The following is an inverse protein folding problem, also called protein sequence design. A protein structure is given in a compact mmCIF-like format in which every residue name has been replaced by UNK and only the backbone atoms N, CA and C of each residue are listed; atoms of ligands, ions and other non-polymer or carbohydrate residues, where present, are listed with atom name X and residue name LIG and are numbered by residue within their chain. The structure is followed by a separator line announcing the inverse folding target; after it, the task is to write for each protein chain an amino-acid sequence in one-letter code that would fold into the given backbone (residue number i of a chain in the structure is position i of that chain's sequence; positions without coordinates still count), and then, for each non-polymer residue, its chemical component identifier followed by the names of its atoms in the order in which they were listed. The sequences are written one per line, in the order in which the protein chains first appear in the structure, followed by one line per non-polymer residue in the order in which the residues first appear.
data_IF_329778183025
#
_entry.id   IF_329778183025
#
_cell.length_a   1.000
_cell.length_b   1.000
_cell.length_c   1.000
_cell.angle_alpha   90.00
_cell.angle_beta   90.00
_cell.angle_gamma   90.00
#
_symmetry.space_group_name_H-M   'P 1'
#
loop_
_entity.id
_entity.type
_entity.pdbx_description
1 polymer ?
#
# COMPACT_ATOMS: atom_id res chain seq x y z
N UNK A 1 -163.52 127.75 11.14
CA UNK A 1 -162.62 127.34 12.30
C UNK A 1 -163.16 125.92 12.52
N UNK A 2 -162.53 124.36 12.31
CA UNK A 2 -162.74 123.32 12.68
C UNK A 2 -163.47 123.09 13.98
N UNK A 3 -164.38 122.38 14.17
CA UNK A 3 -164.65 121.94 15.35
C UNK A 3 -163.62 120.67 15.94
N UNK A 4 -163.87 120.28 17.13
CA UNK A 4 -163.47 119.17 17.62
C UNK A 4 -163.49 117.62 17.29
N UNK A 5 -164.51 117.42 16.89
CA UNK A 5 -165.04 115.99 15.83
C UNK A 5 -163.96 116.40 14.45
N UNK A 6 -163.75 117.42 13.75
CA UNK A 6 -163.20 117.61 12.75
C UNK A 6 -161.92 117.17 12.95
N UNK A 7 -161.79 118.19 14.17
CA UNK A 7 -160.00 117.95 14.22
C UNK A 7 -159.82 116.51 14.27
N UNK A 8 -160.55 115.50 15.49
CA UNK A 8 -160.12 114.20 15.39
C UNK A 8 -159.96 113.74 14.23
N UNK A 9 -161.10 113.37 13.44
CA UNK A 9 -160.88 112.90 11.97
C UNK A 9 -159.75 113.18 11.22
N UNK A 10 -159.78 114.12 11.24
CA UNK A 10 -158.30 114.42 10.53
C UNK A 10 -156.70 113.87 10.62
N UNK A 11 -156.61 113.59 12.41
CA UNK A 11 -155.61 113.54 12.99
C UNK A 11 -155.18 112.16 12.96
N UNK A 12 -156.83 111.63 12.52
CA UNK A 12 -156.83 109.70 12.26
C UNK A 12 -156.49 109.27 11.04
N UNK A 13 -156.96 110.14 9.93
CA UNK A 13 -156.64 110.16 9.03
C UNK A 13 -155.30 110.53 8.23
N UNK A 14 -154.43 111.21 9.09
CA UNK A 14 -153.48 111.45 9.09
C UNK A 14 -152.26 110.33 9.53
N UNK A 15 -152.90 109.76 10.33
CA UNK A 15 -151.89 108.60 10.83
C UNK A 15 -152.19 107.44 10.09
N UNK A 16 -153.23 107.27 9.00
CA UNK A 16 -153.62 105.18 8.30
C UNK A 16 -153.52 106.13 7.07
N UNK A 17 -153.35 106.89 6.79
CA UNK A 17 -153.54 107.51 5.10
C UNK A 17 -152.03 107.92 4.39
N UNK A 18 -151.12 107.21 4.29
CA UNK A 18 -150.09 108.04 4.19
C UNK A 18 -150.07 108.95 2.93
N UNK A 19 -150.87 108.81 1.58
CA UNK A 19 -151.24 109.81 0.38
C UNK A 19 -151.75 111.05 1.14
N UNK A 20 -152.49 110.71 1.99
CA UNK A 20 -153.46 112.21 2.56
C UNK A 20 -152.07 112.68 3.94
N UNK A 21 -151.56 112.11 4.07
CA UNK A 21 -150.35 112.32 5.13
C UNK A 21 -149.58 113.45 4.21
N UNK A 22 -148.57 113.02 3.08
CA UNK A 22 -147.97 113.51 2.26
C UNK A 22 -148.50 114.87 1.57
N UNK A 23 -149.83 114.95 1.41
CA UNK A 23 -150.74 115.66 0.62
C UNK A 23 -150.49 117.08 1.16
N UNK A 24 -150.99 117.12 2.92
CA UNK A 24 -151.11 117.71 3.91
C UNK A 24 -149.52 118.67 4.40
N UNK A 25 -148.47 117.31 4.09
CA UNK A 25 -147.31 118.06 4.59
C UNK A 25 -146.87 118.96 3.62
N UNK A 26 -147.15 118.31 1.90
CA UNK A 26 -147.01 119.01 0.72
C UNK A 26 -147.48 120.83 1.30
N UNK A 27 -148.48 120.90 1.23
CA UNK A 27 -149.00 122.22 2.22
C UNK A 27 -148.63 122.81 3.15
N UNK A 28 -148.31 122.17 3.88
CA UNK A 28 -147.18 122.69 5.18
C UNK A 28 -145.96 123.22 4.76
N UNK A 29 -145.18 123.20 3.90
CA UNK A 29 -144.15 122.95 2.91
C UNK A 29 -143.19 121.30 3.48
N UNK A 30 -143.71 120.80 4.93
CA UNK A 30 -143.00 119.62 5.04
C UNK A 30 -143.05 118.05 4.39
N UNK A 31 -143.01 118.54 3.37
CA UNK A 31 -143.27 117.21 2.58
C UNK A 31 -141.23 116.94 2.29
N UNK A 32 -140.29 118.03 2.12
CA UNK A 32 -139.24 117.81 2.05
C UNK A 32 -138.61 116.38 3.19
N UNK A 33 -139.48 117.60 4.54
CA UNK A 33 -138.77 115.81 5.85
C UNK A 33 -139.23 114.89 5.51
N UNK A 34 -140.51 114.36 5.36
CA UNK A 34 -141.22 113.47 5.18
C UNK A 34 -140.04 112.23 4.20
N UNK A 35 -139.96 112.72 3.20
CA UNK A 35 -139.32 112.47 2.25
C UNK A 35 -137.56 111.73 2.48
N UNK A 36 -137.26 112.68 3.59
CA UNK A 36 -136.13 112.54 4.02
C UNK A 36 -135.66 111.75 5.39
N UNK A 37 -137.08 111.51 5.76
CA UNK A 37 -137.35 110.26 6.79
C UNK A 37 -137.21 109.11 6.64
N UNK A 38 -138.26 108.61 5.15
CA UNK A 38 -138.06 107.65 4.66
C UNK A 38 -136.46 107.14 3.90
N UNK A 39 -136.09 108.30 3.33
CA UNK A 39 -134.52 108.32 2.81
C UNK A 39 -133.75 107.44 4.51
N UNK A 40 -133.76 108.08 5.10
CA UNK A 40 -132.83 107.98 6.87
C UNK A 40 -133.49 106.35 6.84
N UNK A 41 -134.93 106.02 6.88
CA UNK A 41 -135.23 104.60 7.46
C UNK A 41 -134.57 103.76 6.25
N UNK A 42 -134.51 103.83 5.39
CA UNK A 42 -133.98 103.09 4.18
C UNK A 42 -132.82 102.43 4.17
N UNK A 43 -132.15 103.93 4.70
CA UNK A 43 -130.20 103.77 5.01
C UNK A 43 -130.16 103.32 6.66
N UNK A 44 -131.24 103.45 7.69
CA UNK A 44 -131.05 102.45 8.50
C UNK A 44 -131.49 101.06 8.33
N UNK A 45 -132.14 100.61 7.00
CA UNK A 45 -132.25 99.51 7.16
C UNK A 45 -131.50 98.65 6.49
N UNK A 46 -130.78 99.36 5.58
CA UNK A 46 -129.47 98.72 5.05
C UNK A 46 -128.53 98.91 5.85
N UNK A 47 -128.21 99.60 7.13
CA UNK A 47 -127.22 99.75 7.66
C UNK A 47 -127.40 97.79 8.87
N UNK A 48 -128.44 98.01 9.00
CA UNK A 48 -128.99 97.20 9.73
C UNK A 48 -128.24 95.65 8.82
N UNK A 49 -128.99 95.55 7.58
CA UNK A 49 -128.67 94.54 6.86
C UNK A 49 -127.09 94.49 6.77
N UNK A 50 -126.45 95.23 6.53
CA UNK A 50 -124.60 95.60 6.47
C UNK A 50 -124.40 94.88 7.81
N UNK A 51 -125.13 95.66 8.70
CA UNK A 51 -124.47 94.91 10.26
C UNK A 51 -124.51 92.89 10.06
N UNK A 52 -125.40 93.54 9.99
CA UNK A 52 -126.07 91.65 10.10
C UNK A 52 -124.96 91.02 8.73
N UNK A 53 -124.69 91.24 7.93
CA UNK A 53 -123.28 91.04 6.95
C UNK A 53 -121.97 90.73 7.60
N UNK A 54 -121.74 91.76 8.40
CA UNK A 54 -120.66 91.85 9.00
C UNK A 54 -120.50 91.18 10.08
N UNK A 55 -121.58 90.64 10.98
CA UNK A 55 -121.54 89.85 12.24
C UNK A 55 -121.54 88.42 11.46
N UNK A 56 -121.96 87.94 10.46
CA UNK A 56 -121.77 86.92 10.16
C UNK A 56 -120.44 86.83 9.39
N UNK A 57 -119.85 87.40 8.66
CA UNK A 57 -118.39 87.57 8.20
C UNK A 57 -117.23 87.24 9.55
N UNK A 58 -117.72 88.25 10.99
CA UNK A 58 -116.84 88.25 11.76
C UNK A 58 -117.00 86.70 12.38
N UNK A 59 -118.03 86.07 12.44
CA UNK A 59 -118.37 84.51 13.12
C UNK A 59 -117.36 83.75 12.16
N UNK A 60 -117.58 83.95 10.80
CA UNK A 60 -116.72 82.63 9.70
C UNK A 60 -115.54 83.06 10.22
N UNK A 61 -114.70 84.60 10.15
CA UNK A 61 -113.00 84.83 10.47
C UNK A 61 -112.78 84.03 11.90
N UNK A 62 -113.89 84.13 12.73
CA UNK A 62 -113.29 83.30 14.15
C UNK A 62 -113.39 81.86 14.35
N UNK A 63 -113.97 81.45 13.37
CA UNK A 63 -114.21 79.84 12.96
C UNK A 63 -112.58 79.74 11.90
N UNK A 64 -112.58 80.22 11.07
CA UNK A 64 -111.14 79.88 10.50
C UNK A 64 -109.83 80.27 10.91
N UNK A 65 -110.08 81.13 12.15
CA UNK A 65 -108.80 81.59 13.73
C UNK A 65 -108.68 80.33 14.03
N UNK A 66 -109.93 79.52 14.47
CA UNK A 66 -110.07 78.58 15.46
C UNK A 66 -109.11 77.12 14.57
N UNK A 67 -109.31 76.98 13.51
CA UNK A 67 -109.01 76.14 12.35
C UNK A 67 -107.86 76.28 12.52
N UNK A 68 -106.59 77.63 12.27
CA UNK A 68 -105.33 77.61 11.98
C UNK A 68 -104.73 77.83 13.46
N UNK A 69 -105.25 77.77 14.80
CA UNK A 69 -105.07 76.99 16.02
C UNK A 69 -104.65 75.57 15.89
N UNK A 70 -105.95 75.00 15.34
CA UNK A 70 -105.74 73.83 15.89
C UNK A 70 -104.61 73.24 14.78
N UNK A 71 -104.36 73.60 13.36
CA UNK A 71 -103.89 73.42 12.42
C UNK A 71 -101.81 73.44 13.02
N UNK A 72 -101.36 75.23 13.65
CA UNK A 72 -100.74 75.32 14.08
C UNK A 72 -100.34 74.73 15.73
N UNK A 73 -101.56 73.96 16.33
CA UNK A 73 -101.22 72.70 17.38
C UNK A 73 -100.56 71.23 17.13
N UNK A 74 -101.37 71.28 15.49
CA UNK A 74 -100.51 69.74 15.15
C UNK A 74 -99.05 70.17 14.35
N UNK A 75 -98.79 71.00 14.02
CA UNK A 75 -97.81 71.16 13.52
C UNK A 75 -96.33 71.67 14.57
N UNK A 76 -96.68 72.09 16.18
CA UNK A 76 -96.04 71.96 17.11
C UNK A 76 -95.37 70.39 17.58
N UNK A 77 -97.11 69.45 17.15
CA UNK A 77 -96.71 68.24 18.17
C UNK A 77 -95.98 67.41 16.75
N UNK A 78 -95.82 68.02 15.57
CA UNK A 78 -95.14 66.79 14.85
C UNK A 78 -93.58 67.48 14.59
N UNK A 79 -93.70 68.95 14.60
CA UNK A 79 -91.86 69.49 14.97
C UNK A 79 -91.29 68.92 16.65
N UNK A 80 -92.25 68.63 18.05
CA UNK A 80 -91.87 67.80 18.78
C UNK A 80 -91.20 66.53 18.44
N UNK A 81 -92.10 65.33 17.72
CA UNK A 81 -91.95 64.19 17.31
C UNK A 81 -90.11 64.38 16.32
N UNK A 82 -90.16 64.84 15.48
CA UNK A 82 -89.21 65.40 14.19
C UNK A 82 -87.94 65.43 15.41
N UNK A 83 -87.70 65.88 16.40
CA UNK A 83 -87.07 66.42 17.56
C UNK A 83 -86.09 65.92 18.19
N UNK A 84 -87.24 64.61 18.82
CA UNK A 84 -87.25 63.53 19.14
C UNK A 84 -86.10 62.38 17.94
N UNK A 85 -86.95 62.19 17.26
CA UNK A 85 -86.19 61.62 16.26
C UNK A 85 -84.58 61.52 15.78
N UNK A 86 -84.55 63.30 15.52
CA UNK A 86 -83.03 63.84 15.38
C UNK A 86 -82.45 63.29 17.06
N UNK A 87 -82.82 63.38 17.67
CA UNK A 87 -82.35 62.99 19.05
C UNK A 87 -81.68 61.61 19.16
N UNK A 88 -82.80 60.86 18.48
CA UNK A 88 -82.67 59.06 18.58
C UNK A 88 -81.53 59.19 18.11
N UNK A 89 -81.32 59.40 16.88
CA UNK A 89 -80.36 59.36 15.05
C UNK A 89 -78.93 60.00 15.74
N UNK A 90 -78.78 60.87 16.45
CA UNK A 90 -77.77 61.50 17.52
C UNK A 90 -77.21 60.39 17.72
N UNK A 91 -78.16 60.05 18.79
CA UNK A 91 -77.39 58.92 19.99
C UNK A 91 -76.75 57.29 19.05
N UNK A 92 -77.88 57.41 17.49
CA UNK A 92 -77.52 55.52 17.06
C UNK A 92 -76.23 56.29 15.95
N UNK A 93 -75.77 57.92 16.01
CA UNK A 93 -74.93 57.86 15.15
C UNK A 93 -73.33 58.46 16.35
N UNK A 94 -73.71 58.42 17.67
CA UNK A 94 -72.29 57.99 18.86
C UNK A 94 -71.80 56.70 18.87
N UNK A 95 -73.25 55.83 18.93
CA UNK A 95 -73.02 54.58 19.45
C UNK A 95 -72.25 53.91 18.01
N UNK A 96 -72.32 54.63 16.94
CA UNK A 96 -71.67 53.72 15.63
C UNK A 96 -70.32 54.45 15.58
N UNK A 97 -70.00 55.82 15.82
CA UNK A 97 -68.56 56.48 15.84
C UNK A 97 -67.67 55.70 17.10
N UNK A 98 -68.13 54.85 18.41
CA UNK A 98 -67.74 54.27 19.30
C UNK A 98 -67.02 52.59 18.67
N UNK A 99 -68.38 51.88 18.27
CA UNK A 99 -68.60 51.34 17.50
C UNK A 99 -66.91 51.15 16.16
N UNK A 100 -67.11 52.35 15.57
CA UNK A 100 -66.13 52.36 14.77
C UNK A 100 -64.61 52.42 15.53
N UNK A 101 -64.38 53.41 15.92
CA UNK A 101 -63.46 53.28 16.96
C UNK A 101 -62.66 51.92 17.65
N UNK A 102 -63.61 51.30 18.27
CA UNK A 102 -63.61 49.72 18.99
C UNK A 102 -62.79 48.93 17.75
N UNK A 103 -63.59 49.01 16.45
CA UNK A 103 -63.06 48.09 15.31
C UNK A 103 -61.81 48.86 15.07
N UNK A 104 -61.55 50.10 14.99
CA UNK A 104 -60.04 50.64 14.48
C UNK A 104 -59.03 49.89 15.33
N UNK A 105 -59.23 50.15 16.59
CA UNK A 105 -58.37 49.55 17.77
C UNK A 105 -57.82 48.25 17.88
N UNK A 106 -58.86 47.46 17.38
CA UNK A 106 -58.69 45.82 17.01
C UNK A 106 -57.99 45.63 15.78
N UNK A 107 -58.59 46.43 14.79
CA UNK A 107 -57.79 46.28 13.50
C UNK A 107 -55.51 46.19 13.62
N UNK A 108 -55.73 47.89 14.69
CA UNK A 108 -54.11 48.60 15.25
C UNK A 108 -53.88 46.77 15.42
N UNK A 109 -54.33 46.20 16.32
CA UNK A 109 -53.44 44.93 17.34
C UNK A 109 -53.44 44.03 16.48
N UNK A 110 -54.41 43.43 15.78
CA UNK A 110 -54.23 42.80 14.93
C UNK A 110 -52.93 43.10 13.39
N UNK A 111 -52.69 44.23 13.10
CA UNK A 111 -51.89 44.38 12.36
C UNK A 111 -49.85 44.32 13.65
N UNK A 112 -50.13 44.55 14.51
CA UNK A 112 -49.09 44.42 15.76
C UNK A 112 -48.61 42.68 15.63
N UNK A 113 -50.02 41.76 16.17
CA UNK A 113 -49.82 40.38 15.69
C UNK A 113 -49.14 40.03 14.43
N UNK A 114 -49.68 40.08 13.38
CA UNK A 114 -49.42 39.62 12.14
C UNK A 114 -47.81 40.62 11.99
N UNK A 115 -47.61 41.52 12.19
CA UNK A 115 -45.93 42.05 12.16
C UNK A 115 -45.34 41.00 13.22
N UNK A 116 -45.07 41.00 14.14
CA UNK A 116 -44.95 39.67 15.15
C UNK A 116 -44.67 38.70 14.27
N UNK A 117 -45.70 37.55 14.30
CA UNK A 117 -45.81 36.95 13.40
C UNK A 117 -44.62 36.63 12.00
N UNK A 118 -44.21 37.44 11.64
CA UNK A 118 -43.57 37.94 10.35
C UNK A 118 -42.42 37.77 10.68
N UNK A 119 -41.79 38.62 11.97
CA UNK A 119 -40.88 38.95 12.14
C UNK A 119 -40.38 37.29 12.88
N UNK A 120 -40.66 36.76 13.67
CA UNK A 120 -40.69 35.06 13.94
C UNK A 120 -40.56 33.75 13.01
N UNK A 121 -41.79 34.29 11.97
CA UNK A 121 -41.14 33.67 10.48
C UNK A 121 -40.05 33.62 10.35
N UNK A 122 -39.37 34.93 9.95
CA UNK A 122 -38.14 35.64 9.14
C UNK A 122 -36.90 34.92 10.19
N UNK A 123 -36.97 34.36 11.98
CA UNK A 123 -36.54 33.71 12.36
C UNK A 123 -36.08 32.44 12.16
N UNK A 124 -37.33 32.21 12.03
CA UNK A 124 -37.20 30.85 12.04
C UNK A 124 -36.87 29.98 10.35
N UNK A 125 -37.17 30.79 9.77
CA UNK A 125 -36.10 31.28 7.93
C UNK A 125 -34.31 31.07 8.79
N UNK A 126 -34.17 31.88 8.91
CA UNK A 126 -32.71 32.19 9.86
C UNK A 126 -31.91 31.07 10.10
N UNK A 127 -32.57 30.39 11.54
CA UNK A 127 -32.44 29.29 11.80
C UNK A 127 -32.09 28.14 11.24
N UNK A 128 -33.30 27.75 10.24
CA UNK A 128 -33.25 26.38 9.57
C UNK A 128 -32.26 26.48 8.55
N UNK A 129 -32.21 27.63 7.65
CA UNK A 129 -30.87 28.45 6.81
C UNK A 129 -29.53 28.14 7.74
N UNK A 130 -29.32 28.03 9.27
CA UNK A 130 -28.41 27.56 9.83
C UNK A 130 -28.32 26.40 9.93
N UNK A 131 -28.80 25.85 10.62
CA UNK A 131 -29.24 23.93 10.38
C UNK A 131 -28.99 23.51 9.16
N UNK A 132 -29.58 24.06 7.93
CA UNK A 132 -29.42 23.40 6.83
C UNK A 132 -27.68 23.50 6.58
N UNK A 133 -26.94 24.77 6.95
CA UNK A 133 -25.12 24.53 6.65
C UNK A 133 -24.77 23.38 7.72
N UNK A 134 -24.94 23.36 8.90
CA UNK A 134 -24.86 22.62 9.89
C UNK A 134 -24.64 20.89 9.27
N UNK A 135 -25.68 20.65 8.64
CA UNK A 135 -25.77 19.27 8.23
C UNK A 135 -24.87 19.43 7.06
N UNK A 136 -24.80 19.94 6.12
CA UNK A 136 -24.33 19.99 5.14
C UNK A 136 -22.72 19.96 5.46
N UNK A 137 -22.01 20.48 6.35
CA UNK A 137 -20.93 20.15 7.08
C UNK A 137 -20.49 18.91 7.90
N UNK A 138 -21.91 18.71 8.43
CA UNK A 138 -21.55 16.91 9.31
C UNK A 138 -21.36 15.57 8.27
N UNK A 139 -22.62 16.07 6.97
CA UNK A 139 -22.23 15.02 5.98
C UNK A 139 -20.77 15.45 4.82
N UNK A 140 -20.32 16.41 5.12
CA UNK A 140 -19.01 16.64 4.58
C UNK A 140 -17.58 15.69 5.95
N UNK A 141 -18.22 15.74 6.81
CA UNK A 141 -17.19 15.05 7.99
C UNK A 141 -17.07 13.90 7.96
N UNK A 142 -18.56 13.16 7.72
CA UNK A 142 -18.81 11.98 7.50
C UNK A 142 -17.98 11.49 6.09
N UNK A 143 -18.17 12.15 5.14
CA UNK A 143 -17.43 11.68 3.81
C UNK A 143 -15.49 11.55 3.98
N UNK A 144 -15.06 12.11 4.71
CA UNK A 144 -13.87 12.61 4.68
C UNK A 144 -13.52 11.04 6.04
N UNK A 145 -14.49 10.90 7.08
CA UNK A 145 -14.40 9.67 8.08
C UNK A 145 -14.40 8.42 6.78
N UNK A 146 -15.43 8.09 5.82
CA UNK A 146 -15.53 7.42 4.75
C UNK A 146 -14.36 6.94 4.47
N UNK A 147 -13.57 8.37 3.81
CA UNK A 147 -11.95 7.97 3.34
C UNK A 147 -11.03 7.15 4.10
N UNK A 148 -10.73 8.41 5.14
CA UNK A 148 -9.86 7.58 6.07
C UNK A 148 -10.08 6.06 6.58
N UNK A 149 -11.57 5.25 6.58
CA UNK A 149 -11.95 4.19 7.08
C UNK A 149 -11.18 3.37 5.38
N UNK A 150 -11.50 3.83 4.49
CA UNK A 150 -11.57 2.99 3.17
C UNK A 150 -9.84 2.72 3.55
N UNK A 151 -8.68 3.87 3.55
CA UNK A 151 -7.50 3.72 3.43
C UNK A 151 -7.04 3.40 4.67
N UNK A 152 -7.34 3.40 5.93
CA UNK A 152 -7.37 2.53 6.81
C UNK A 152 -7.06 0.81 6.41
N UNK A 153 -8.48 0.33 5.86
CA UNK A 153 -8.61 -1.06 5.35
C UNK A 153 -7.62 -1.61 4.35
N UNK A 154 -7.24 -0.57 3.26
CA UNK A 154 -6.38 -0.67 2.09
C UNK A 154 -4.47 -1.39 3.27
N UNK A 155 -4.58 -0.35 3.94
CA UNK A 155 -3.45 -0.28 4.72
C UNK A 155 -3.40 -1.28 5.68
N UNK A 156 -4.43 -1.86 6.07
CA UNK A 156 -4.62 -3.86 6.94
C UNK A 156 -4.25 -4.62 6.13
N UNK A 157 -5.06 -4.62 4.77
CA UNK A 157 -5.02 -5.54 3.75
C UNK A 157 -3.03 -5.91 3.40
N UNK A 158 -2.48 -4.77 3.17
CA UNK A 158 -1.16 -4.70 3.04
C UNK A 158 -0.41 -5.12 4.24
N UNK A 159 -0.70 -4.89 5.08
CA UNK A 159 0.60 -5.15 6.53
C UNK A 159 -0.52 -6.67 6.57
N UNK A 160 -0.98 -7.24 6.08
CA UNK A 160 -1.80 -8.76 6.15
C UNK A 160 -0.70 -9.53 4.96
N UNK A 161 -0.44 -9.16 3.97
CA UNK A 161 0.21 -9.29 2.90
C UNK A 161 1.57 -9.42 3.29
N UNK A 162 2.58 -8.18 4.03
CA UNK A 162 3.53 -8.25 4.18
C UNK A 162 3.77 -9.51 5.50
N UNK A 163 2.79 -9.65 6.19
CA UNK A 163 2.75 -10.87 7.11
C UNK A 163 2.89 -11.88 6.87
N UNK A 164 1.82 -12.64 5.74
CA UNK A 164 2.16 -13.56 4.97
C UNK A 164 3.24 -13.72 4.35
N UNK A 165 3.98 -12.90 3.52
CA UNK A 165 5.43 -13.21 3.30
C UNK A 165 6.27 -13.56 4.28
N UNK A 166 6.74 -12.55 5.66
CA UNK A 166 7.67 -13.07 7.05
C UNK A 166 7.36 -14.40 6.92
N UNK A 167 5.64 -15.12 7.08
CA UNK A 167 5.62 -16.21 7.73
C UNK A 167 6.09 -17.40 6.23
N UNK A 168 6.31 -16.90 5.31
CA UNK A 168 7.21 -17.76 4.23
C UNK A 168 8.30 -18.03 4.56
N UNK A 169 8.79 -16.95 4.52
CA UNK A 169 10.41 -16.42 5.21
C UNK A 169 10.86 -17.29 5.94
N UNK A 170 10.37 -17.32 6.92
CA UNK A 170 10.49 -18.29 8.48
C UNK A 170 10.17 -19.46 7.69
N UNK A 171 9.51 -19.69 6.79
CA UNK A 171 9.63 -21.58 6.62
C UNK A 171 10.73 -21.85 6.15
N UNK A 172 10.73 -20.72 4.91
CA UNK A 172 12.26 -20.91 4.31
C UNK A 172 13.46 -21.50 4.89
N UNK A 173 13.55 -20.24 6.43
CA UNK A 173 14.65 -20.36 7.12
C UNK A 173 15.03 -21.92 7.81
N UNK A 174 13.20 -22.30 8.34
CA UNK A 174 13.15 -23.27 8.88
C UNK A 174 14.06 -24.46 8.23
N UNK A 175 13.21 -24.41 6.75
CA UNK A 175 13.41 -25.58 5.88
C UNK A 175 15.35 -25.82 6.30
N UNK A 176 16.21 -24.73 5.82
CA UNK A 176 16.94 -24.24 5.57
C UNK A 176 18.20 -24.81 6.86
N UNK A 177 17.49 -24.50 7.57
CA UNK A 177 18.02 -24.92 9.26
C UNK A 177 17.80 -26.32 9.24
N UNK A 178 16.62 -27.22 8.87
CA UNK A 178 16.73 -28.45 8.88
C UNK A 178 17.97 -29.33 7.59
N UNK A 179 18.34 -28.65 6.61
CA UNK A 179 19.01 -29.35 5.54
C UNK A 179 20.80 -29.20 6.21
N UNK A 180 20.89 -27.86 6.91
CA UNK A 180 21.69 -27.92 6.91
C UNK A 180 22.37 -28.96 8.49
N UNK A 181 21.67 -29.12 9.57
CA UNK A 181 21.67 -29.86 10.33
C UNK A 181 21.66 -31.41 9.56
N UNK A 182 20.99 -31.81 9.04
CA UNK A 182 21.22 -33.20 8.23
C UNK A 182 22.92 -33.27 7.19
N UNK A 183 23.49 -32.49 7.24
CA UNK A 183 24.29 -31.84 6.53
C UNK A 183 25.79 -31.98 7.31
N UNK A 184 25.37 -31.20 8.72
CA UNK A 184 26.53 -31.78 10.19
C UNK A 184 26.35 -32.88 10.15
N UNK A 185 24.89 -33.66 9.97
CA UNK A 185 25.38 -35.24 10.43
C UNK A 185 25.99 -36.07 9.59
N UNK A 186 25.96 -35.81 8.14
CA UNK A 186 27.10 -36.69 7.34
C UNK A 186 28.07 -36.56 7.67
N UNK A 187 28.57 -34.50 7.74
CA UNK A 187 29.65 -34.79 8.35
C UNK A 187 30.72 -35.69 9.14
N UNK A 188 29.59 -35.82 9.79
CA UNK A 188 29.98 -36.16 11.32
C UNK A 188 30.37 -37.80 11.00
N UNK A 189 28.98 -38.16 10.26
CA UNK A 189 29.67 -39.85 9.73
C UNK A 189 30.92 -40.07 8.91
N UNK A 190 31.19 -38.75 8.19
CA UNK A 190 32.11 -39.08 7.42
C UNK A 190 33.65 -39.01 8.42
N UNK A 191 33.50 -37.87 9.20
CA UNK A 191 34.71 -37.76 10.26
C UNK A 191 35.20 -38.82 11.25
N UNK A 192 33.85 -39.78 11.56
CA UNK A 192 33.98 -40.60 12.20
C UNK A 192 34.02 -41.85 11.24
N UNK A 193 33.50 -42.17 10.15
CA UNK A 193 35.25 -43.55 9.35
C UNK A 193 36.18 -43.20 8.86
N UNK A 194 36.50 -41.60 8.89
CA UNK A 194 37.94 -41.29 8.40
C UNK A 194 38.74 -41.64 9.67
N UNK A 195 38.44 -41.39 10.95
CA UNK A 195 38.80 -41.77 11.75
C UNK A 195 39.65 -43.04 12.36
N UNK A 196 37.90 -44.10 11.66
CA UNK A 196 38.03 -45.55 11.79
C UNK A 196 39.38 -45.95 10.59
N UNK A 197 39.35 -45.31 9.40
CA UNK A 197 40.83 -45.51 8.53
C UNK A 197 41.63 -45.19 8.75
N UNK A 198 41.38 -44.17 9.39
CA UNK A 198 43.34 -43.99 10.00
C UNK A 198 43.44 -44.53 10.88
N UNK A 199 42.74 -45.20 12.08
CA UNK A 199 43.31 -46.57 12.78
C UNK A 199 43.90 -47.66 11.94
N UNK A 200 42.86 -48.15 11.26
CA UNK A 200 43.61 -49.25 10.75
C UNK A 200 44.71 -49.15 10.08
N UNK A 201 45.01 -47.29 9.12
CA UNK A 201 46.16 -47.51 8.44
C UNK A 201 47.49 -47.78 9.39
N UNK A 202 47.09 -47.08 10.79
CA UNK A 202 48.23 -47.13 12.48
C UNK A 202 48.73 -48.26 12.00
N UNK A 203 47.59 -49.45 12.21
CA UNK A 203 47.72 -50.93 12.75
C UNK A 203 48.63 -51.53 11.47
N UNK A 204 48.40 -51.19 10.32
CA UNK A 204 48.85 -51.84 9.45
C UNK A 204 50.11 -51.08 9.05
N UNK A 205 50.78 -49.55 9.70
CA UNK A 205 51.83 -48.85 9.71
C UNK A 205 52.92 -49.80 10.49
N UNK A 206 51.61 -50.24 11.96
CA UNK A 206 52.63 -51.45 12.93
C UNK A 206 52.75 -52.35 12.45
N UNK A 207 52.43 -52.95 11.57
CA UNK A 207 52.57 -54.91 11.20
C UNK A 207 53.45 -54.61 10.23
N UNK A 208 53.65 -53.78 9.37
CA UNK A 208 54.91 -53.39 8.64
C UNK A 208 56.23 -52.91 8.98
N UNK A 209 56.04 -52.25 10.06
CA UNK A 209 57.10 -51.86 11.04
C UNK A 209 57.99 -53.15 11.88
N UNK A 210 57.02 -54.45 11.78
CA UNK A 210 57.49 -55.29 12.60
C UNK A 210 58.30 -56.11 11.71
N UNK A 211 57.06 -56.43 10.19
CA UNK A 211 57.71 -57.33 9.60
C UNK A 211 59.22 -56.67 8.90
N UNK A 212 59.58 -55.62 8.45
CA UNK A 212 60.93 -54.83 8.18
C UNK A 212 61.86 -54.82 8.55
N UNK A 213 61.14 -55.12 10.21
CA UNK A 213 62.46 -55.53 11.54
C UNK A 213 63.19 -56.92 11.42
N UNK A 214 61.68 -57.75 11.27
CA UNK A 214 61.97 -59.56 10.96
C UNK A 214 62.89 -59.39 9.73
N UNK A 215 62.41 -58.84 8.53
CA UNK A 215 63.34 -58.97 6.98
C UNK A 215 64.53 -58.76 7.18
N UNK A 216 64.98 -57.76 8.12
CA UNK A 216 66.37 -56.85 8.71
C UNK A 216 67.42 -58.12 9.32
N UNK A 217 66.47 -59.02 10.44
CA UNK A 217 67.05 -59.92 10.74
C UNK A 217 67.79 -61.21 9.99
N UNK A 218 66.89 -61.59 9.36
CA UNK A 218 66.59 -62.56 8.37
C UNK A 218 68.38 -62.41 7.20
N UNK A 219 67.84 -60.87 6.72
CA UNK A 219 69.20 -60.50 5.76
C UNK A 219 70.71 -60.43 6.37
N UNK A 220 70.85 -60.04 7.51
CA UNK A 220 72.05 -60.37 8.36
C UNK A 220 72.63 -61.83 8.79
N UNK A 221 71.16 -62.62 8.91
CA UNK A 221 71.67 -64.19 9.01
C UNK A 221 72.28 -64.42 8.00
N UNK A 222 71.44 -64.24 6.48
CA UNK A 222 71.87 -64.85 5.38
C UNK A 222 73.11 -64.25 4.87
N UNK A 223 73.04 -63.46 4.83
CA UNK A 223 75.11 -62.46 4.86
C UNK A 223 76.03 -63.18 5.91
N UNK A 224 75.69 -63.76 6.91
CA UNK A 224 77.02 -63.96 8.22
C UNK A 224 76.82 -65.54 7.52
N UNK A 225 75.90 -66.13 7.08
CA UNK A 225 76.21 -67.26 6.48
C UNK A 225 77.27 -67.70 4.92
N UNK A 226 76.31 -66.66 4.36
CA UNK A 226 77.11 -66.54 2.73
C UNK A 226 78.72 -66.06 2.98
N UNK A 227 79.34 -65.06 4.24
CA UNK A 227 80.57 -65.25 3.95
C UNK A 227 81.23 -66.72 4.62
N UNK A 228 81.08 -67.03 5.75
CA UNK A 228 81.63 -68.04 6.34
C UNK A 228 81.30 -69.63 5.33
N UNK A 229 80.75 -69.53 3.89
CA UNK A 229 81.19 -70.33 3.57
C UNK A 229 81.46 -70.43 2.60
N UNK A 230 81.62 -68.92 1.63
CA UNK A 230 83.38 -68.80 0.98
C UNK A 230 84.30 -68.99 1.75
N UNK A 231 84.40 -68.60 2.58
CA UNK A 231 85.70 -69.12 3.10
C UNK A 231 86.24 -70.42 3.48
N UNK A 232 85.32 -71.00 3.42
CA UNK A 232 85.21 -73.19 3.67
C UNK A 232 86.04 -73.73 2.46
N UNK A 233 85.55 -73.04 1.00
CA UNK A 233 85.38 -73.56 0.16
C UNK A 233 86.56 -73.18 -0.29
N UNK A 234 87.48 -72.38 0.11
CA UNK A 234 89.04 -72.84 -0.62
C UNK A 234 88.98 -71.68 -1.98
N UNK A 235 87.73 -71.14 -2.46
CA UNK A 235 87.43 -70.88 -4.03
C UNK A 235 88.36 -69.46 -4.25
N UNK A 236 89.12 -69.62 -5.63
CA UNK A 236 89.90 -68.51 -5.93
C UNK A 236 89.39 -67.41 -6.39
N UNK A 237 90.01 -66.30 -6.33
CA UNK A 237 88.91 -65.08 -7.25
C UNK A 237 88.37 -65.31 -8.72
N UNK A 238 89.49 -66.52 -9.34
CA UNK A 238 89.00 -66.63 -10.69
C UNK A 238 87.47 -67.55 -11.06
N UNK A 239 87.73 -68.28 -9.61
CA UNK A 239 86.17 -68.67 -9.88
C UNK A 239 84.53 -67.90 -9.62
N UNK A 240 85.22 -66.93 -8.17
CA UNK A 240 84.02 -65.97 -8.47
C UNK A 240 83.65 -64.74 -9.61
N UNK A 241 85.31 -64.10 -10.12
CA UNK A 241 84.66 -63.54 -11.60
C UNK A 241 84.13 -64.33 -12.61
N UNK A 242 84.06 -65.65 -12.54
CA UNK A 242 83.76 -66.45 -13.50
C UNK A 242 81.69 -66.25 -13.26
N UNK A 243 81.78 -66.77 -12.44
CA UNK A 243 80.30 -67.11 -11.31
C UNK A 243 79.81 -66.14 -11.37
N UNK A 244 80.37 -64.82 -11.18
CA UNK A 244 80.01 -63.45 -11.14
C UNK A 244 79.21 -63.00 -12.48
N UNK A 245 80.43 -63.34 -13.70
CA UNK A 245 80.07 -62.96 -15.44
C UNK A 245 79.15 -63.94 -16.00
N UNK A 246 79.17 -65.04 -15.17
CA UNK A 246 77.72 -65.73 -15.67
C UNK A 246 76.36 -65.29 -15.45
N UNK A 247 76.14 -64.67 -13.66
CA UNK A 247 75.18 -63.72 -13.50
C UNK A 247 74.57 -63.11 -14.28
N UNK A 248 75.60 -62.07 -14.92
CA UNK A 248 76.07 -60.75 -15.50
C UNK A 248 75.02 -61.33 -16.86
N UNK A 249 75.60 -62.33 -17.16
CA UNK A 249 75.40 -63.10 -18.94
C UNK A 249 73.56 -63.55 -18.53
N UNK A 250 73.68 -64.34 -17.69
CA UNK A 250 71.99 -64.27 -17.24
C UNK A 250 70.95 -62.87 -17.49
N UNK A 251 71.43 -62.21 -16.48
CA UNK A 251 70.69 -60.89 -16.75
C UNK A 251 70.52 -60.12 -17.89
N UNK A 252 72.17 -60.18 -18.94
CA UNK A 252 71.78 -59.85 -20.36
C UNK A 252 71.15 -60.38 -20.87
N UNK A 253 70.42 -61.70 -20.39
CA UNK A 253 69.42 -62.40 -21.51
C UNK A 253 69.92 -63.75 -22.06
N UNK A 254 71.15 -64.23 -21.66
CA UNK A 254 71.75 -65.32 -22.32
C UNK A 254 71.76 -65.96 -21.03
N UNK A 255 71.04 -67.62 -20.99
CA UNK A 255 70.51 -68.24 -20.47
C UNK A 255 71.44 -69.57 -20.03
N UNK A 256 71.68 -70.73 -19.31
CA UNK A 256 72.60 -72.04 -19.75
C UNK A 256 73.94 -71.60 -20.27
N UNK A 257 74.81 -70.74 -20.14
CA UNK A 257 75.90 -70.37 -20.16
C UNK A 257 76.97 -70.83 -19.50
N UNK A 258 77.87 -71.17 -19.45
CA UNK A 258 78.92 -71.79 -19.02
C UNK A 258 80.48 -70.62 -18.75
N UNK A 259 81.06 -70.66 -17.94
CA UNK A 259 82.22 -69.04 -17.63
C UNK A 259 82.81 -69.64 -16.89
N UNK A 260 84.03 -70.41 -17.80
CA UNK A 260 85.51 -71.36 -17.11
C UNK A 260 86.57 -70.89 -17.78
N UNK A 261 87.33 -71.61 -17.18
CA UNK A 261 89.07 -70.93 -17.33
C UNK A 261 88.85 -71.79 -18.79
N UNK A 262 89.48 -71.09 -20.14
CA UNK A 262 89.43 -71.54 -21.70
C UNK A 262 90.83 -71.20 -21.85
N UNK A 263 91.18 -72.47 -23.08
CA UNK A 263 92.22 -72.02 -24.15
C UNK A 263 92.01 -71.93 -25.25
N UNK A 264 92.71 -71.01 -26.06
CA UNK A 264 92.62 -70.86 -27.51
C UNK A 264 93.90 -70.69 -28.00
N UNK A 265 94.19 -71.32 -29.19
CA UNK A 265 95.10 -71.65 -30.28
C UNK A 265 94.99 -70.50 -31.68
N UNK A 266 96.24 -69.63 -31.65
CA UNK A 266 96.58 -68.63 -32.76
C UNK A 266 97.92 -68.66 -32.72
N UNK A 267 98.16 -68.17 -34.23
CA UNK A 267 99.85 -67.90 -34.50
C UNK A 267 100.57 -68.54 -34.04
N UNK A 268 100.17 -70.24 -33.98
CA UNK A 268 101.76 -70.95 -33.44
C UNK A 268 101.66 -71.45 -31.60
N UNK A 269 100.51 -70.51 -31.24
CA UNK A 269 100.65 -70.28 -29.90
C UNK A 269 99.57 -70.70 -28.80
N UNK A 270 99.59 -71.02 -27.72
CA UNK A 270 98.35 -71.26 -27.06
C UNK A 270 98.56 -70.26 -25.74
N UNK A 271 96.64 -69.61 -25.67
CA UNK A 271 96.86 -68.47 -24.75
C UNK A 271 95.59 -69.00 -23.97
N UNK A 272 96.05 -68.80 -22.55
CA UNK A 272 95.14 -69.46 -21.48
C UNK A 272 94.49 -68.25 -21.10
N UNK A 273 92.77 -68.15 -20.68
CA UNK A 273 92.27 -66.71 -20.70
C UNK A 273 91.30 -67.18 -18.94
N UNK A 274 91.16 -66.68 -18.67
CA UNK A 274 90.85 -66.74 -17.33
C UNK A 274 89.15 -66.76 -16.96
N UNK A 275 88.60 -65.97 -17.25
CA UNK A 275 87.00 -65.90 -17.43
C UNK A 275 86.91 -65.87 -19.25
N UNK A 276 86.31 -67.49 -19.59
CA UNK A 276 86.09 -67.57 -20.84
C UNK A 276 84.62 -67.65 -20.94
N UNK A 277 84.35 -67.78 -22.04
CA UNK A 277 82.62 -68.45 -22.91
C UNK A 277 83.16 -68.31 -24.34
N UNK A 278 82.74 -69.85 -24.92
CA UNK A 278 82.76 -69.30 -26.28
C UNK A 278 81.37 -68.97 -27.20
N UNK A 279 79.98 -69.10 -26.60
CA UNK A 279 78.99 -68.48 -26.55
C UNK A 279 77.77 -68.31 -26.07
N UNK A 280 77.54 -66.97 -25.64
CA UNK A 280 78.46 -65.73 -26.43
C UNK A 280 79.88 -65.68 -26.01
N UNK A 281 80.58 -65.35 -26.96
CA UNK A 281 82.42 -65.28 -26.78
C UNK A 281 82.64 -64.06 -25.74
N UNK A 282 83.17 -64.62 -24.28
CA UNK A 282 83.49 -63.60 -23.87
C UNK A 282 85.01 -64.21 -23.41
N UNK A 283 85.67 -62.79 -22.79
CA UNK A 283 87.10 -63.06 -22.52
C UNK A 283 87.17 -61.86 -21.26
N UNK A 284 87.70 -62.60 -20.60
CA UNK A 284 88.36 -61.70 -18.98
C UNK A 284 89.60 -62.55 -18.56
N UNK A 285 90.45 -61.64 -18.01
CA UNK A 285 91.88 -61.63 -17.34
C UNK A 285 91.45 -61.76 -15.04
N UNK A 286 91.64 -62.33 -14.88
CA UNK A 286 91.33 -61.68 -13.55
C UNK A 286 92.85 -61.99 -12.33
N UNK A 287 92.78 -60.89 -11.95
CA UNK A 287 94.08 -60.50 -11.30
C UNK A 287 93.95 -60.14 -9.57
N UNK A 288 94.13 -60.49 -8.61
CA UNK A 288 94.43 -60.45 -7.42
C UNK A 288 94.88 -59.16 -6.87
N UNK A 289 95.60 -58.55 -7.40
CA UNK A 289 96.19 -56.87 -7.08
C UNK A 289 96.43 -56.26 -8.47
N UNK A 290 96.37 -54.87 -8.15
CA UNK A 290 96.55 -53.84 -9.40
C UNK A 290 97.32 -52.95 -8.36
N UNK A 291 98.61 -52.55 -8.30
CA UNK A 291 99.16 -51.93 -7.34
C UNK A 291 99.33 -50.06 -7.57
N UNK A 292 100.03 -50.43 -9.19
CA UNK A 292 100.23 -48.98 -9.76
C UNK A 292 99.47 -49.06 -11.58
N UNK A 293 99.89 -48.10 -12.16
CA UNK A 293 99.61 -47.74 -13.31
C UNK A 293 100.23 -48.53 -14.20
N UNK A 294 101.41 -49.01 -14.25
CA UNK A 294 102.60 -50.33 -14.85
C UNK A 294 101.56 -50.90 -15.10
N UNK A 295 101.49 -52.00 -13.71
CA UNK A 295 100.55 -53.25 -13.48
C UNK A 295 99.72 -53.31 -14.31
N UNK A 296 98.12 -52.26 -13.90
CA UNK A 296 97.28 -51.78 -14.29
C UNK A 296 97.31 -51.74 -16.67
N UNK A 297 98.12 -51.33 -16.97
CA UNK A 297 98.43 -51.12 -18.58
C UNK A 297 98.56 -52.73 -18.65
N UNK A 298 99.79 -53.20 -18.01
CA UNK A 298 100.34 -54.82 -18.15
C UNK A 298 98.73 -55.68 -18.50
N UNK A 299 98.07 -55.46 -17.36
CA UNK A 299 96.88 -56.61 -17.75
C UNK A 299 95.58 -56.48 -18.78
N UNK A 300 95.75 -54.99 -19.19
CA UNK A 300 94.70 -54.37 -19.91
C UNK A 300 95.80 -55.10 -21.45
N UNK A 301 96.47 -55.01 -21.49
CA UNK A 301 97.50 -55.35 -22.86
C UNK A 301 96.88 -57.25 -22.72
N UNK A 302 97.48 -57.73 -21.76
CA UNK A 302 97.51 -59.32 -21.56
C UNK A 302 95.71 -59.48 -22.24
N UNK A 303 95.05 -58.77 -21.85
CA UNK A 303 93.38 -58.89 -22.05
C UNK A 303 93.29 -58.93 -23.54
N UNK A 304 93.80 -57.29 -24.05
CA UNK A 304 93.18 -57.47 -25.15
C UNK A 304 94.44 -58.45 -26.36
N UNK A 305 95.13 -59.04 -26.08
CA UNK A 305 96.00 -59.94 -26.56
C UNK A 305 95.47 -61.43 -26.89
N UNK A 306 95.28 -61.38 -25.71
CA UNK A 306 93.76 -62.87 -25.39
C UNK A 306 92.49 -62.78 -26.27
N UNK A 307 91.90 -61.32 -26.09
CA UNK A 307 90.81 -60.77 -26.58
C UNK A 307 91.06 -61.19 -28.38
N UNK A 308 92.11 -61.15 -28.93
CA UNK A 308 92.06 -61.04 -30.22
C UNK A 308 92.52 -62.40 -30.92
N UNK A 309 93.30 -63.41 -29.84
CA UNK A 309 93.47 -64.27 -29.70
C UNK A 309 92.13 -65.39 -30.08
N UNK A 310 91.53 -64.78 -29.23
CA UNK A 310 89.96 -65.70 -29.18
C UNK A 310 89.16 -65.49 -30.12
N UNK A 311 88.95 -63.95 -31.36
CA UNK A 311 87.96 -63.94 -32.26
C UNK A 311 88.52 -64.52 -33.28
N UNK A 312 90.11 -64.80 -33.74
CA UNK A 312 90.73 -65.57 -34.56
C UNK A 312 91.05 -66.37 -34.75
N UNK A 313 90.54 -67.21 -33.10
CA UNK A 313 90.26 -68.20 -33.60
C UNK A 313 89.00 -69.01 -33.37
N UNK A 314 88.40 -68.68 -32.81
CA UNK A 314 86.72 -68.62 -32.70
C UNK A 314 86.14 -68.34 -33.68
N UNK A 315 86.23 -67.28 -34.23
CA UNK A 315 85.78 -66.94 -35.65
C UNK A 315 84.35 -65.54 -35.15
N UNK A 316 84.34 -65.90 -33.94
CA UNK A 316 83.17 -64.91 -32.91
C UNK A 316 83.72 -63.66 -32.49
N UNK A 317 83.16 -62.36 -32.93
CA UNK A 317 82.80 -61.03 -31.91
C UNK A 317 82.61 -61.26 -30.42
N UNK A 318 83.46 -60.82 -30.02
CA UNK A 318 83.42 -60.64 -28.45
C UNK A 318 82.21 -60.00 -27.84
N UNK A 319 81.74 -60.30 -26.91
CA UNK A 319 80.25 -59.88 -26.85
C UNK A 319 80.81 -59.32 -25.26
N UNK A 320 81.34 -59.72 -24.56
CA UNK A 320 82.00 -59.28 -23.25
C UNK A 320 83.32 -59.26 -22.92
N UNK A 321 83.84 -58.01 -22.67
CA UNK A 321 85.16 -57.75 -21.74
C UNK A 321 85.58 -58.11 -20.45
N UNK A 322 86.27 -58.51 -20.06
CA UNK A 322 86.26 -58.63 -18.40
C UNK A 322 87.49 -58.25 -17.74
N UNK A 323 87.70 -57.07 -16.93
CA UNK A 323 88.60 -57.23 -15.98
C UNK A 323 88.64 -57.74 -14.71
N UNK A 324 88.54 -58.70 -13.89
CA UNK A 324 88.29 -58.88 -12.38
C UNK A 324 89.30 -58.96 -11.60
N UNK A 325 89.44 -57.49 -10.42
CA UNK A 325 90.75 -57.14 -9.58
C UNK A 325 90.14 -57.62 -7.93
N UNK A 326 90.57 -57.74 -7.62
CA UNK A 326 90.57 -58.67 -6.08
C UNK A 326 90.63 -56.88 -5.62
N UNK A 327 91.68 -56.70 -5.80
CA UNK A 327 92.25 -55.26 -4.75
C UNK A 327 92.62 -54.51 -5.90
N UNK A 328 92.44 -53.23 -5.52
CA UNK A 328 92.96 -52.28 -6.46
C UNK A 328 93.64 -51.04 -6.08
N UNK A 329 94.40 -50.37 -5.98
CA UNK A 329 94.89 -49.04 -5.28
C UNK A 329 94.51 -48.38 -5.43
N UNK A 330 94.08 -46.98 -4.87
CA UNK A 330 93.71 -45.83 -4.72
C UNK A 330 94.33 -45.23 -5.82
N UNK A 331 96.03 -45.43 -6.50
CA UNK A 331 96.06 -44.28 -7.18
C UNK A 331 96.26 -45.20 -8.51
N UNK A 332 96.13 -46.50 -8.55
CA UNK A 332 95.62 -47.31 -9.81
C UNK A 332 94.02 -47.61 -10.34
N UNK A 333 93.39 -47.31 -9.33
CA UNK A 333 91.56 -47.17 -9.73
C UNK A 333 90.96 -46.39 -10.61
N UNK A 334 91.65 -44.61 -10.51
CA UNK A 334 91.42 -43.79 -11.34
C UNK A 334 91.77 -44.23 -12.76
N UNK A 335 93.05 -45.10 -13.16
CA UNK A 335 92.96 -44.95 -14.56
C UNK A 335 92.72 -46.43 -15.03
N UNK A 336 92.51 -46.97 -14.46
CA UNK A 336 91.57 -48.36 -14.46
C UNK A 336 90.51 -48.31 -15.42
N UNK A 337 89.92 -47.30 -14.24
CA UNK A 337 88.14 -47.05 -14.37
C UNK A 337 88.39 -46.47 -16.43
N UNK A 338 89.14 -45.41 -16.17
CA UNK A 338 88.73 -44.23 -17.64
C UNK A 338 89.66 -45.40 -18.21
N UNK A 339 90.48 -46.19 -18.48
CA UNK A 339 90.99 -46.79 -19.53
C UNK A 339 89.84 -48.34 -19.96
N UNK A 340 89.47 -48.45 -18.94
CA UNK A 340 88.25 -50.09 -19.03
C UNK A 340 87.12 -49.41 -20.08
N UNK A 341 86.84 -48.22 -19.69
CA UNK A 341 85.67 -46.93 -20.25
C UNK A 341 86.13 -47.52 -21.67
N UNK A 342 87.24 -46.68 -22.29
CA UNK A 342 87.72 -46.35 -23.55
C UNK A 342 87.56 -47.97 -24.27
N UNK A 343 87.65 -48.79 -23.59
CA UNK A 343 88.32 -49.81 -24.15
C UNK A 343 87.11 -50.69 -24.67
N UNK A 344 85.78 -50.77 -23.99
CA UNK A 344 85.05 -51.49 -23.75
C UNK A 344 84.94 -52.72 -22.69
N UNK A 345 85.38 -52.71 -21.99
CA UNK A 345 85.94 -53.47 -21.06
C UNK A 345 85.39 -53.17 -19.63
N UNK A 346 84.68 -54.38 -19.12
CA UNK A 346 84.17 -54.18 -17.59
C UNK A 346 84.68 -54.26 -17.15
N UNK A 347 84.53 -53.32 -15.63
CA UNK A 347 85.76 -53.65 -14.66
C UNK A 347 84.82 -53.71 -13.70
N UNK A 348 85.53 -54.92 -12.78
CA UNK A 348 84.75 -55.87 -11.64
C UNK A 348 85.61 -55.85 -10.39
N UNK A 349 85.57 -55.14 -9.31
CA UNK A 349 86.64 -54.77 -8.75
C UNK A 349 85.98 -55.51 -6.84
N UNK A 350 87.20 -55.73 -6.39
CA UNK A 350 86.63 -55.83 -4.74
C UNK A 350 86.26 -57.30 -4.47
N UNK A 351 86.56 -57.98 -3.27
CA UNK A 351 86.45 -59.21 -2.76
C UNK A 351 84.31 -59.41 -2.78
N UNK A 352 83.91 -58.31 -3.26
CA UNK A 352 82.39 -58.62 -2.70
C UNK A 352 82.18 -57.81 -4.52
N UNK A 353 83.53 -58.18 -6.03
CA UNK A 353 82.78 -57.75 -6.80
C UNK A 353 81.78 -57.32 -7.44
N UNK A 354 81.73 -55.66 -7.20
CA UNK A 354 80.70 -54.75 -7.71
C UNK A 354 81.62 -54.30 -8.87
N UNK A 355 80.58 -54.03 -10.00
CA UNK A 355 80.24 -53.76 -11.49
C UNK A 355 80.77 -52.14 -10.95
N UNK A 356 82.14 -51.79 -11.41
CA UNK A 356 82.07 -50.43 -11.14
C UNK A 356 81.77 -49.63 -12.66
N UNK A 357 81.96 -49.92 -13.89
CA UNK A 357 81.66 -49.69 -15.03
C UNK A 357 81.04 -50.39 -15.75
#
# INVERSE_FOLDING_TARGET
MLSKEEKLRILETLDRDVEFRYAIAGYLGLSEILKRLDSIESRIADLYDGQKKLLENQVKLWENVEKLWEEVRSLREDQSKLWEEVRLLRKGQDKLWMEIRDLREGQSKLWEEVRSLREDQSKLWENAEKLWIEVRSLREGQDKIWENVNNLWIEVKSLREGQDRLWEEVRDLRSGQVKLWESVNNLWIEVKSLREGQNKLWEEVRDLRVEFAEMRREQRRLRSSFESFGRALGVTIEYYACAFVELMLEDMGYTGVSVDKGFVYHDGRVYEIDIFCEDPLVVGEATLYIRDRGEAESELKKLDVKAEAAEKSTGRKIVLKVLAVANVSSDAMGYLRDECMRRGVRLVVGRELEVIV
#
